data_IF_715043725218
#
_entry.id   IF_715043725218
#
_cell.length_a   1.000
_cell.length_b   1.000
_cell.length_c   1.000
_cell.angle_alpha   90.00
_cell.angle_beta   90.00
_cell.angle_gamma   90.00
#
_symmetry.space_group_name_H-M   'P 1'
#
loop_
_entity.id
_entity.type
_entity.pdbx_description
1 polymer ?
#
# COMPACT_ATOMS: atom_id res chain seq x y z
N UNK A 1 -4.53 0.08 -11.64
CA UNK A 1 -4.96 -0.48 -10.19
C UNK A 1 -6.28 0.29 -10.00
N UNK A 2 -7.45 -0.38 -10.55
CA UNK A 2 -9.21 0.33 -9.70
C UNK A 2 -9.13 -0.31 -8.08
N UNK A 3 -10.59 0.48 -7.80
CA UNK A 3 -10.90 0.91 -6.82
C UNK A 3 -10.59 -0.72 -5.82
N UNK A 4 -11.03 -1.44 -6.44
CA UNK A 4 -11.09 -3.18 -5.92
C UNK A 4 -9.76 -3.53 -5.26
N UNK A 5 -8.99 -3.33 -6.16
CA UNK A 5 -7.43 -3.10 -6.25
C UNK A 5 -6.43 -3.07 -5.28
N UNK A 6 -7.27 -1.54 -5.13
CA UNK A 6 -6.05 -0.64 -3.88
C UNK A 6 -6.97 -0.85 -2.50
N UNK A 7 -8.39 -1.43 -2.90
CA UNK A 7 -8.63 -1.62 -1.08
C UNK A 7 -7.87 -2.78 -1.10
N UNK A 8 -8.04 -4.00 -1.66
CA UNK A 8 -7.20 -5.26 -1.24
C UNK A 8 -6.14 -5.21 -1.02
N UNK A 9 -4.76 -3.96 -1.81
CA UNK A 9 -3.60 -3.69 -1.71
C UNK A 9 -3.57 -2.83 -0.35
N UNK A 10 -4.77 -2.45 0.29
CA UNK A 10 -4.55 -1.77 1.52
C UNK A 10 -4.94 -2.52 2.57
N UNK A 11 -5.79 -3.67 2.53
CA UNK A 11 -6.16 -4.68 3.34
C UNK A 11 -5.33 -5.84 3.79
N UNK A 12 -4.16 -6.06 2.22
CA UNK A 12 -2.87 -6.67 2.52
C UNK A 12 -1.81 -6.10 3.51
N UNK A 13 -1.40 -5.12 3.29
CA UNK A 13 -0.93 -4.45 3.91
C UNK A 13 -0.72 -3.60 5.07
N UNK A 14 -2.02 -3.34 5.15
CA UNK A 14 -2.57 -2.94 6.95
C UNK A 14 -2.85 -3.46 7.44
N UNK A 15 -3.32 -4.76 7.38
CA UNK A 15 -3.94 -6.30 7.99
C UNK A 15 -3.67 -7.63 8.05
N UNK A 16 -3.47 -7.95 6.99
CA UNK A 16 -3.24 -9.45 7.05
C UNK A 16 -1.59 -9.39 6.78
N UNK A 17 -0.73 -8.51 6.29
CA UNK A 17 0.75 -8.90 6.43
C UNK A 17 1.33 -7.97 7.70
N UNK A 18 0.77 -7.16 8.24
CA UNK A 18 0.71 -6.00 9.22
C UNK A 18 2.34 -6.62 9.78
N UNK A 19 2.36 -7.39 10.55
CA UNK A 19 2.85 -7.95 11.29
C UNK A 19 4.27 -8.13 10.66
N UNK A 20 4.26 -8.52 9.42
CA UNK A 20 5.45 -8.72 8.69
C UNK A 20 5.91 -7.35 8.17
N UNK A 21 5.39 -6.47 7.78
CA UNK A 21 5.83 -5.33 7.49
C UNK A 21 6.62 -4.12 8.68
N UNK A 22 5.97 -4.68 10.26
CA UNK A 22 6.36 -4.30 11.42
C UNK A 22 7.73 -4.81 11.79
N UNK A 23 7.86 -5.90 11.03
CA UNK A 23 8.84 -6.80 11.90
C UNK A 23 10.13 -6.78 10.96
N UNK A 24 10.11 -6.31 9.71
CA UNK A 24 10.49 -6.52 8.52
C UNK A 24 12.05 -5.08 9.06
N UNK A 25 12.79 -5.50 9.56
CA UNK A 25 14.20 -4.52 10.12
C UNK A 25 15.44 -4.06 9.28
N UNK A 26 15.10 -5.20 7.72
CA UNK A 26 16.24 -4.46 7.16
C UNK A 26 15.85 -4.67 5.02
N UNK A 27 16.54 -4.26 4.27
CA UNK A 27 15.86 -4.16 2.80
C UNK A 27 15.57 -5.33 2.32
N UNK A 28 15.95 -6.32 3.12
CA UNK A 28 15.98 -7.80 2.29
C UNK A 28 14.37 -8.19 2.95
N UNK A 29 13.89 -8.25 4.19
CA UNK A 29 12.90 -8.19 4.33
C UNK A 29 11.43 -8.18 4.15
N UNK A 30 12.09 -6.44 4.32
CA UNK A 30 11.19 -5.84 3.52
C UNK A 30 10.58 -5.69 2.05
N UNK A 31 11.70 -6.42 1.07
CA UNK A 31 11.98 -6.95 -0.44
C UNK A 31 10.59 -8.26 0.00
N UNK A 32 11.12 -9.48 0.81
CA UNK A 32 10.40 -10.26 0.90
C UNK A 32 9.23 -10.41 1.26
N UNK A 33 8.66 -9.18 2.10
CA UNK A 33 7.26 -8.68 2.62
C UNK A 33 6.42 -8.28 1.59
N UNK A 34 7.39 -7.50 0.58
CA UNK A 34 6.65 -6.74 -0.93
C UNK A 34 6.46 -7.75 -2.01
N UNK A 35 7.61 -8.78 -2.15
CA UNK A 35 7.33 -10.03 -2.77
C UNK A 35 5.84 -11.26 -2.56
N UNK A 36 5.90 -11.05 -1.60
CA UNK A 36 4.62 -11.94 -0.65
C UNK A 36 3.37 -10.99 -0.93
N UNK A 37 3.29 -9.62 -0.73
CA UNK A 37 2.20 -8.95 -1.09
C UNK A 37 1.57 -8.88 -2.13
N UNK A 38 2.60 -9.18 -3.35
CA UNK A 38 2.21 -8.58 -4.69
C UNK A 38 1.88 -10.51 -5.17
N UNK A 39 2.18 -10.76 -4.83
CA UNK A 39 2.07 -12.41 -5.18
C UNK A 39 0.97 -12.98 -4.58
N UNK A 40 0.51 -12.27 -3.69
CA UNK A 40 -1.48 -12.55 -3.07
C UNK A 40 -1.90 -11.90 -4.40
N UNK A 41 -1.61 -10.75 -4.05
CA UNK A 41 -3.02 -9.68 -4.25
C UNK A 41 -2.83 -10.00 -6.24
N UNK A 42 -1.93 -10.22 -6.64
CA UNK A 42 -2.08 -11.01 -8.20
C UNK A 42 -2.98 -12.36 -7.99
N UNK A 43 -2.90 -13.12 -7.01
CA UNK A 43 -3.71 -14.43 -6.88
C UNK A 43 -5.09 -13.79 -6.65
N UNK A 44 -5.01 -12.68 -5.72
CA UNK A 44 -6.77 -12.58 -5.40
C UNK A 44 -7.55 -12.07 -6.64
N UNK A 45 -6.87 -10.99 -7.43
CA UNK A 45 -7.42 -9.96 -8.53
C UNK A 45 -6.86 -11.12 -10.08
N UNK A 46 -6.28 -12.06 -10.39
CA UNK A 46 -6.37 -12.92 -11.31
C UNK A 46 -5.28 -12.41 -12.34
N UNK A 47 -4.12 -11.52 -11.88
CA UNK A 47 -3.72 -11.02 -12.62
C UNK A 47 -2.45 -10.45 -12.58
N UNK A 48 -1.23 -10.46 -13.12
CA UNK A 48 0.12 -10.35 -12.70
C UNK A 48 0.58 -8.72 -12.42
N UNK A 49 0.76 -8.68 -10.77
CA UNK A 49 1.28 -7.43 -10.45
C UNK A 49 2.26 -7.56 -9.95
N UNK A 50 3.40 -6.76 -10.16
CA UNK A 50 4.52 -6.69 -9.31
C UNK A 50 4.67 -5.93 -8.18
N UNK A 51 5.54 -5.98 -7.23
CA UNK A 51 5.53 -5.48 -6.15
C UNK A 51 6.60 -3.67 -6.26
N UNK A 52 6.61 -3.75 -7.59
CA UNK A 52 6.88 -2.15 -7.45
C UNK A 52 5.43 -1.18 -7.75
N UNK A 53 4.82 -2.01 -8.34
CA UNK A 53 3.15 -1.39 -8.93
C UNK A 53 2.75 -0.97 -7.63
N UNK A 54 2.83 -2.32 -6.37
CA UNK A 54 1.95 -2.33 -4.98
C UNK A 54 3.13 -1.12 -4.52
N UNK A 55 4.24 -0.64 -4.49
CA UNK A 55 5.20 0.48 -3.48
C UNK A 55 4.71 1.73 -4.36
N UNK A 56 4.70 1.79 -5.63
CA UNK A 56 4.12 3.24 -6.06
C UNK A 56 2.83 3.70 -5.79
N UNK A 57 1.77 2.52 -6.00
CA UNK A 57 0.42 3.26 -5.58
C UNK A 57 0.16 3.23 -4.07
N UNK A 58 0.78 2.67 -3.42
CA UNK A 58 0.61 3.05 -2.28
C UNK A 58 1.65 4.37 -1.96
N UNK A 59 2.67 4.58 -2.29
CA UNK A 59 3.33 5.76 -2.48
C UNK A 59 2.49 7.01 -2.67
N UNK A 60 1.67 6.44 -3.32
CA UNK A 60 1.09 7.77 -4.37
C UNK A 60 -0.35 7.92 -3.19
N UNK A 61 -1.11 6.72 -2.57
CA UNK A 61 -1.94 6.99 -2.05
C UNK A 61 -1.84 7.57 -0.26
N UNK A 62 -0.62 7.60 -0.11
CA UNK A 62 0.16 8.28 1.36
C UNK A 62 0.17 9.65 0.70
N UNK A 63 0.66 10.14 -0.53
CA UNK A 63 0.90 11.31 -1.07
C UNK A 63 -0.53 12.20 -1.24
N UNK A 64 -1.37 11.60 -1.77
CA UNK A 64 -2.52 12.25 -1.45
C UNK A 64 -3.78 12.33 -0.11
N UNK A 65 -3.25 11.68 0.68
CA UNK A 65 -3.76 11.86 2.21
C UNK A 65 -3.10 12.81 2.74
N UNK A 66 -2.01 12.86 2.38
CA UNK A 66 -1.16 14.23 2.60
C UNK A 66 -2.07 15.60 2.43
N UNK A 67 -2.25 15.73 0.97
CA UNK A 67 -2.03 16.63 0.54
C UNK A 67 -3.84 16.79 0.88
N UNK A 68 -4.63 16.15 0.84
CA UNK A 68 -6.03 15.96 1.57
C UNK A 68 -5.85 16.87 2.82
N UNK A 69 -5.01 16.46 3.64
CA UNK A 69 -5.07 16.78 4.87
C UNK A 69 -4.58 17.91 5.19
N UNK A 70 -3.87 18.62 4.39
CA UNK A 70 -2.78 19.51 4.33
C UNK A 70 -4.23 21.22 4.22
N UNK A 71 -5.07 20.49 3.47
CA UNK A 71 -5.98 21.43 2.75
C UNK A 71 -6.94 21.33 3.43
N UNK A 72 -7.63 20.65 4.07
CA UNK A 72 -8.46 20.36 5.41
C UNK A 72 -7.69 21.58 6.49
N UNK A 73 -6.68 21.35 6.73
CA UNK A 73 -5.83 21.95 7.84
C UNK A 73 -5.88 23.63 7.44
N UNK A 74 -5.77 24.32 5.88
CA UNK A 74 -5.85 25.16 5.50
C UNK A 74 -7.03 26.14 5.24
N UNK A 75 -8.40 25.21 5.25
CA UNK A 75 -9.75 25.30 5.34
C UNK A 75 -10.61 25.65 6.37
N UNK A 76 -9.65 24.88 7.48
CA UNK A 76 -10.14 25.35 9.11
C UNK A 76 -9.86 26.36 9.89
N UNK A 77 -9.26 27.45 8.73
CA UNK A 77 -8.91 28.35 9.55
C UNK A 77 -9.68 29.59 8.41
N UNK A 78 -10.94 30.31 9.02
CA UNK A 78 -11.76 31.55 8.70
C UNK A 78 -13.05 30.88 8.80
#
# INVERSE_FOLDING_TARGET
>A
MDQVMVHDLMSLHYEAHAARFSKAKNNAALKEAWLLLSTELSTNQGMSISSEQCKNKLKWLKRKWAEYNADIRATGGG
#
